data_IF_050438926554
#
_entry.id   IF_050438926554
#
_cell.length_a   1.000
_cell.length_b   1.000
_cell.length_c   1.000
_cell.angle_alpha   90.00
_cell.angle_beta   90.00
_cell.angle_gamma   90.00
#
_symmetry.space_group_name_H-M   'P 1'
#
loop_
_entity.id
_entity.type
_entity.pdbx_description
1 polymer ?
#
# COMPACT_ATOMS: atom_id res chain seq x y z
N UNK A 1 -3.27 4.98 2.81
CA UNK A 1 -2.09 5.12 2.39
C UNK A 1 -1.83 4.03 3.04
N UNK A 2 -1.23 3.17 2.04
CA UNK A 2 -0.15 1.70 2.24
C UNK A 2 1.45 1.76 2.23
N UNK A 3 2.35 1.90 3.28
CA UNK A 3 3.73 1.64 3.16
C UNK A 3 4.25 0.66 3.12
N UNK A 4 5.02 0.23 2.19
CA UNK A 4 5.80 -0.96 2.84
C UNK A 4 6.78 -0.85 3.64
N UNK A 5 7.10 -1.17 5.15
CA UNK A 5 7.66 -1.28 5.87
C UNK A 5 8.69 -1.67 5.51
N UNK A 6 9.12 -2.69 5.11
CA UNK A 6 10.57 -3.74 4.77
C UNK A 6 10.97 -2.97 3.51
N UNK A 7 10.71 -1.98 2.87
CA UNK A 7 11.82 -1.06 1.62
C UNK A 7 12.91 -1.02 1.87
N UNK A 8 13.77 -1.02 1.53
CA UNK A 8 15.31 -0.91 1.33
C UNK A 8 15.58 0.89 1.52
N UNK A 9 16.69 1.84 1.50
CA UNK A 9 16.98 3.16 1.60
C UNK A 9 16.82 2.90 -0.14
N UNK A 10 17.76 2.07 -0.67
CA UNK A 10 17.78 2.17 -2.08
C UNK A 10 17.70 0.11 -2.63
N UNK A 11 18.55 0.53 -3.57
CA UNK A 11 18.81 -1.14 -4.18
C UNK A 11 19.54 -1.97 -3.47
N UNK A 12 20.76 -0.81 -3.36
CA UNK A 12 22.07 -1.22 -2.51
C UNK A 12 21.94 -1.01 -0.91
N UNK A 13 20.62 -0.24 -0.67
CA UNK A 13 21.16 -0.25 0.83
C UNK A 13 19.44 -0.58 1.77
N UNK A 14 19.91 -1.30 1.98
CA UNK A 14 18.45 -2.34 2.81
C UNK A 14 18.33 -1.08 4.42
N UNK A 15 18.98 -0.84 4.93
CA UNK A 15 19.09 -0.09 6.18
C UNK A 15 20.06 0.94 5.96
N UNK A 16 20.01 1.72 6.71
CA UNK A 16 20.51 3.43 7.30
C UNK A 16 20.25 3.55 8.48
N UNK A 17 21.29 3.46 9.48
CA UNK A 17 21.76 3.68 10.97
C UNK A 17 20.10 2.38 11.99
N UNK A 18 20.54 1.46 10.88
CA UNK A 18 19.68 0.45 11.19
C UNK A 18 18.35 0.18 11.05
N UNK A 19 17.51 1.10 10.42
CA UNK A 19 16.42 1.22 10.25
C UNK A 19 16.17 1.20 8.48
N UNK A 20 15.30 0.18 8.13
CA UNK A 20 14.83 -0.20 6.72
C UNK A 20 14.13 1.90 6.07
N UNK A 21 14.40 1.56 4.62
CA UNK A 21 13.98 2.92 4.38
C UNK A 21 12.22 2.67 4.57
N UNK A 22 11.38 1.76 4.17
CA UNK A 22 10.33 1.59 4.52
C UNK A 22 9.92 2.35 6.29
N UNK A 23 10.37 1.73 7.27
CA UNK A 23 10.55 1.99 8.40
C UNK A 23 10.60 3.81 8.25
N UNK A 24 11.64 3.86 8.05
CA UNK A 24 12.17 5.59 8.35
C UNK A 24 10.95 6.35 7.34
N UNK A 25 10.58 5.83 6.27
CA UNK A 25 9.71 6.78 5.80
C UNK A 25 8.06 6.94 6.59
N UNK A 26 8.22 5.66 6.93
CA UNK A 26 6.70 5.45 7.94
C UNK A 26 6.71 6.19 9.17
N UNK A 27 8.01 6.74 9.55
CA UNK A 27 8.21 7.57 11.17
C UNK A 27 7.81 9.05 10.68
N UNK A 28 8.44 9.53 9.07
CA UNK A 28 8.41 10.87 8.69
C UNK A 28 7.09 11.41 8.66
N UNK A 29 6.14 10.20 7.83
CA UNK A 29 5.14 9.93 7.44
C UNK A 29 3.61 9.86 8.51
N UNK A 30 4.14 9.48 9.45
CA UNK A 30 3.43 9.50 10.75
C UNK A 30 3.14 10.94 11.26
N UNK A 31 4.68 11.31 11.97
CA UNK A 31 5.05 12.70 12.41
C UNK A 31 4.07 13.89 11.93
N UNK A 32 4.43 13.69 10.38
CA UNK A 32 3.89 14.99 9.33
C UNK A 32 2.28 14.66 9.53
N UNK A 33 1.33 13.81 9.35
CA UNK A 33 0.41 13.38 9.37
C UNK A 33 -0.82 13.50 10.57
N UNK A 34 0.17 13.41 11.95
CA UNK A 34 -0.43 13.79 13.06
C UNK A 34 -0.70 15.13 13.64
N UNK A 35 0.11 16.07 12.61
CA UNK A 35 -0.74 17.53 12.54
C UNK A 35 -1.11 17.80 11.07
N UNK A 36 -1.29 17.07 10.42
CA UNK A 36 -2.07 17.27 9.35
C UNK A 36 -3.50 17.34 9.17
N UNK A 37 -4.28 18.84 8.74
CA UNK A 37 -6.02 18.52 8.90
C UNK A 37 -6.54 17.88 8.25
N UNK A 38 -6.48 16.99 7.79
CA UNK A 38 -7.07 15.96 7.16
C UNK A 38 -6.78 14.52 7.61
N UNK A 39 -5.70 14.51 8.59
CA UNK A 39 -5.45 12.99 8.82
C UNK A 39 -6.94 12.08 9.38
N UNK A 40 -8.00 12.19 9.60
CA UNK A 40 -8.88 11.93 9.71
C UNK A 40 -9.41 11.20 8.51
N UNK A 41 -9.40 11.88 7.17
CA UNK A 41 -9.73 11.63 6.07
C UNK A 41 -8.76 10.41 5.23
N UNK A 42 -7.35 10.10 5.95
CA UNK A 42 -6.95 9.00 5.12
C UNK A 42 -5.76 8.54 5.82
N UNK A 43 -5.93 6.68 6.43
CA UNK A 43 -5.36 6.31 7.45
C UNK A 43 -4.15 5.90 6.62
N UNK A 44 -3.07 5.83 7.53
CA UNK A 44 -1.65 5.22 6.95
C UNK A 44 -1.60 3.84 7.70
N UNK A 45 -1.37 3.15 7.17
CA UNK A 45 -1.38 1.61 7.07
C UNK A 45 0.16 1.06 6.74
N UNK A 46 0.54 -0.24 7.34
CA UNK A 46 1.54 -0.77 6.58
C UNK A 46 1.23 -2.49 5.82
N UNK A 47 2.06 -3.13 5.10
CA UNK A 47 2.16 -4.12 4.99
C UNK A 47 3.47 -4.52 5.20
N UNK A 48 3.68 -5.84 4.93
CA UNK A 48 5.65 -6.60 4.75
C UNK A 48 6.52 -6.13 3.71
N UNK A 49 5.85 -6.78 2.46
CA UNK A 49 5.99 -6.26 0.98
C UNK A 49 4.98 -5.77 0.13
N UNK A 50 5.86 -5.00 -1.23
CA UNK A 50 4.67 -4.95 -2.35
C UNK A 50 5.31 -5.98 -3.57
N UNK A 51 6.80 -6.12 -3.20
CA UNK A 51 7.41 -7.07 -4.59
C UNK A 51 7.72 -6.46 -5.41
N UNK A 52 8.31 -5.36 -4.77
CA UNK A 52 9.06 -4.30 -5.57
C UNK A 52 10.21 -3.68 -4.92
N UNK A 53 10.91 -4.94 -4.39
CA UNK A 53 12.39 -4.43 -3.56
C UNK A 53 13.65 -4.03 -4.91
N UNK A 54 13.10 -4.06 -6.37
CA UNK A 54 14.24 -3.29 -7.18
C UNK A 54 13.43 -2.05 -7.39
N UNK A 55 13.19 -1.55 -6.97
CA UNK A 55 12.47 -0.18 -7.03
C UNK A 55 12.19 0.57 -5.42
N UNK A 56 13.00 0.70 -4.31
CA UNK A 56 12.48 0.49 -3.09
C UNK A 56 12.45 2.64 -3.17
N UNK A 57 12.11 3.42 -2.44
CA UNK A 57 11.43 2.82 -1.42
C UNK A 57 9.34 3.12 -2.23
N UNK A 58 8.43 2.36 -1.82
CA UNK A 58 7.29 2.18 -2.02
C UNK A 58 6.21 2.20 -0.87
N UNK A 59 4.84 2.72 -1.87
CA UNK A 59 3.50 2.93 -1.27
C UNK A 59 2.26 3.29 -1.99
N UNK A 60 1.38 2.51 -1.71
CA UNK A 60 -0.11 2.60 -2.92
C UNK A 60 -1.05 3.71 -1.71
N UNK A 61 -1.29 4.34 -2.60
CA UNK A 61 -2.67 4.76 -2.57
C UNK A 61 -4.28 4.01 -3.32
N UNK A 62 -4.64 3.58 -1.97
CA UNK A 62 -5.80 2.89 -1.90
C UNK A 62 -7.21 3.22 -1.43
N UNK A 63 -8.40 3.33 -2.27
CA UNK A 63 -9.74 3.54 -1.78
C UNK A 63 -10.76 3.01 -2.92
N UNK A 64 -12.00 3.38 -1.84
CA UNK A 64 -13.15 2.18 -2.17
C UNK A 64 -13.65 3.35 -3.46
N UNK A 65 -13.87 2.12 -4.42
CA UNK A 65 -14.07 2.63 -6.02
C UNK A 65 -13.13 3.93 -6.65
N UNK A 66 -11.69 3.59 -6.39
CA UNK A 66 -10.64 4.57 -6.48
C UNK A 66 -9.65 3.53 -7.14
N UNK A 67 -9.10 4.11 -8.54
CA UNK A 67 -7.90 3.17 -8.54
C UNK A 67 -7.02 3.39 -7.40
N UNK A 68 -6.19 1.76 -7.45
CA UNK A 68 -5.22 1.41 -6.48
C UNK A 68 -3.79 2.54 -7.27
N UNK A 69 -3.27 3.54 -6.72
CA UNK A 69 -1.77 4.30 -7.49
C UNK A 69 -0.57 3.02 -6.50
N UNK A 70 0.52 3.03 -7.50
CA UNK A 70 1.68 2.49 -6.67
C UNK A 70 2.48 3.30 -7.05
N UNK A 71 3.23 3.87 -6.15
CA UNK A 71 4.75 4.76 -5.97
C UNK A 71 5.96 3.93 -5.76
N UNK A 72 6.56 4.23 -6.29
CA UNK A 72 8.23 3.09 -6.25
C UNK A 72 9.58 4.57 -6.53
N UNK A 73 10.76 3.88 -6.38
CA UNK A 73 11.42 4.98 -6.61
C UNK A 73 11.53 6.42 -5.04
N UNK A 74 10.72 5.79 -4.52
CA UNK A 74 10.80 7.04 -3.29
C UNK A 74 12.16 7.45 -2.69
N UNK A 75 12.50 8.61 -2.51
CA UNK A 75 13.64 8.75 -1.93
C UNK A 75 12.88 8.75 -0.03
N UNK A 76 12.92 7.89 0.97
CA UNK A 76 12.39 7.81 2.43
C UNK A 76 12.97 9.22 2.95
N UNK A 77 13.70 9.54 2.98
CA UNK A 77 13.89 10.89 3.50
C UNK A 77 13.60 11.79 3.68
N UNK A 78 13.16 12.43 1.95
CA UNK A 78 12.56 13.56 1.62
C UNK A 78 11.28 13.27 1.29
N UNK A 79 10.60 12.24 0.75
CA UNK A 79 9.39 12.83 -0.18
C UNK A 79 7.86 12.60 0.54
N UNK A 80 7.71 12.81 2.62
CA UNK A 80 6.85 12.31 3.09
C UNK A 80 6.56 13.57 2.84
N UNK A 81 6.32 14.24 2.82
CA UNK A 81 5.64 15.93 2.52
C UNK A 81 4.58 15.85 1.27
N UNK A 82 5.50 15.61 0.57
CA UNK A 82 4.84 15.39 -0.85
C UNK A 82 3.73 14.47 -1.37
N UNK A 83 4.05 13.08 -0.34
CA UNK A 83 3.17 11.97 -0.42
C UNK A 83 1.82 12.61 -0.08
N UNK A 84 1.90 13.33 1.49
CA UNK A 84 0.67 14.00 2.03
C UNK A 84 0.22 15.09 0.73
N UNK A 85 0.83 16.02 -0.04
CA UNK A 85 0.24 16.70 -0.88
C UNK A 85 -0.30 15.73 -2.02
N UNK A 86 0.55 14.70 -2.16
CA UNK A 86 -0.32 13.76 -3.25
C UNK A 86 -1.29 13.09 -2.65
N UNK A 87 -1.36 13.12 -1.09
CA UNK A 87 -2.76 12.10 -0.90
C UNK A 87 -3.95 13.23 -1.10
N UNK A 88 -3.77 14.60 -0.94
CA UNK A 88 -4.80 15.78 -0.69
C UNK A 88 -5.69 15.34 -2.58
N UNK A 89 -4.55 15.85 -3.49
CA UNK A 89 -5.08 15.65 -4.90
C UNK A 89 -5.73 14.31 -5.04
N UNK A 90 -5.46 13.14 -4.62
CA UNK A 90 -6.55 11.65 -4.51
C UNK A 90 -7.49 12.06 -3.61
N UNK A 91 -7.65 12.50 -2.57
CA UNK A 91 -8.60 12.73 -1.74
C UNK A 91 -9.68 13.42 -2.35
N UNK A 92 -9.29 14.32 -2.87
CA UNK A 92 -10.28 15.68 -3.66
C UNK A 92 -11.08 15.28 -4.55
N UNK A 93 -10.04 14.13 -5.39
CA UNK A 93 -10.51 13.27 -6.79
C UNK A 93 -11.64 12.53 -6.47
N UNK A 94 -12.96 12.54 -6.66
CA UNK A 94 -14.52 11.31 -5.85
C UNK A 94 -13.69 10.42 -6.84
N UNK A 95 -13.17 9.80 -8.00
CA UNK A 95 -13.22 9.06 -9.10
C UNK A 95 -11.92 8.42 -8.81
N UNK A 96 -10.93 9.05 -7.91
CA UNK A 96 -9.66 9.28 -7.70
C UNK A 96 -8.62 9.28 -8.88
N UNK A 97 -8.84 9.94 -10.23
CA UNK A 97 -8.21 10.30 -10.98
C UNK A 97 -7.38 11.44 -11.09
N UNK A 98 -5.96 11.25 -10.56
CA UNK A 98 -5.33 12.50 -10.54
C UNK A 98 -4.33 12.96 -11.72
N UNK A 99 -4.06 13.89 -12.03
CA UNK A 99 -3.15 13.53 -13.68
C UNK A 99 -1.75 14.26 -12.99
N UNK A 100 -1.18 13.25 -14.02
CA UNK A 100 0.57 13.31 -13.49
C UNK A 100 1.03 14.58 -13.09
N UNK A 101 0.98 15.46 -14.22
CA UNK A 101 1.45 16.85 -13.80
C UNK A 101 0.80 17.97 -12.64
N UNK A 102 -0.02 17.27 -12.24
CA UNK A 102 -0.49 17.95 -10.98
C UNK A 102 0.20 17.26 -9.55
N UNK A 103 1.08 15.99 -9.78
CA UNK A 103 1.65 15.70 -8.48
C UNK A 103 2.87 16.37 -7.85
N UNK A 104 3.08 16.53 -6.89
CA UNK A 104 4.75 17.34 -6.92
C UNK A 104 5.94 16.63 -7.81
N UNK A 105 6.71 17.66 -8.61
CA UNK A 105 7.70 17.33 -9.33
C UNK A 105 7.97 16.16 -9.04
N UNK A 106 9.03 15.76 -8.19
CA UNK A 106 10.01 14.83 -7.68
C UNK A 106 8.68 13.23 -7.50
N UNK A 107 7.78 13.33 -7.24
CA UNK A 107 6.57 12.33 -7.15
C UNK A 107 5.85 11.89 -8.89
N UNK A 108 5.96 12.96 -9.77
CA UNK A 108 5.72 12.82 -11.36
C UNK A 108 6.36 11.26 -11.69
N UNK A 109 7.71 11.19 -11.74
CA UNK A 109 7.87 9.82 -12.33
C UNK A 109 8.53 8.88 -11.48
N UNK A 110 7.80 8.43 -10.13
CA UNK A 110 7.31 7.51 -9.07
C UNK A 110 6.65 6.74 -9.26
N UNK A 111 5.69 7.45 -10.16
CA UNK A 111 3.93 6.85 -10.45
C UNK A 111 4.15 5.69 -10.96
N UNK A 112 4.59 4.57 -10.83
CA UNK A 112 4.43 3.41 -11.66
C UNK A 112 3.42 2.50 -12.17
N UNK A 113 2.54 2.48 -10.97
CA UNK A 113 1.11 1.88 -11.85
C UNK A 113 0.14 2.70 -11.22
N UNK A 114 -1.07 2.70 -12.16
CA UNK A 114 -2.73 2.70 -11.61
C UNK A 114 -3.56 1.80 -11.84
N UNK A 115 -3.64 0.64 -10.96
CA UNK A 115 -4.43 -0.54 -10.92
C UNK A 115 -6.22 0.01 -10.90
N UNK A 116 -7.13 -0.49 -11.86
CA UNK A 116 -8.18 -0.16 -11.82
C UNK A 116 -9.00 -0.61 -10.04
N UNK A 117 -10.17 0.19 -9.55
CA UNK A 117 -10.43 -0.20 -8.42
C UNK A 117 -11.36 -1.90 -8.35
N UNK A 118 -11.02 -2.60 -7.15
CA UNK A 118 -12.04 -3.77 -7.74
C UNK A 118 -13.48 -3.45 -8.06
N UNK A 119 -13.55 -4.49 -9.03
CA UNK A 119 -14.88 -5.02 -9.12
C UNK A 119 -15.77 -4.70 -7.76
N UNK A 120 -16.83 -4.07 -7.79
CA UNK A 120 -17.90 -4.60 -6.84
C UNK A 120 -18.25 -5.66 -6.42
N UNK A 121 -17.76 -6.16 -5.20
CA UNK A 121 -18.43 -7.48 -5.17
C UNK A 121 -19.90 -7.46 -4.58
N UNK A 122 -20.36 -8.51 -5.59
CA UNK A 122 -22.19 -8.69 -5.47
C UNK A 122 -22.48 -9.09 -4.15
N UNK A 123 -23.06 -8.47 -3.15
CA UNK A 123 -23.51 -9.57 -2.29
C UNK A 123 -23.98 -10.65 -1.85
N UNK A 124 -24.27 -11.50 -2.99
CA UNK A 124 -24.99 -12.64 -3.39
C UNK A 124 -23.35 -13.47 -3.42
N UNK A 125 -22.65 -13.51 -3.26
CA UNK A 125 -21.84 -14.77 -2.80
C UNK A 125 -21.42 -14.80 -1.34
N UNK A 126 -22.94 -15.22 -0.56
CA UNK A 126 -22.57 -15.47 1.07
C UNK A 126 -22.55 -16.81 1.12
N UNK A 127 -22.14 -17.62 1.48
CA UNK A 127 -22.51 -18.88 2.79
C UNK A 127 -22.36 -20.07 2.47
N UNK A 128 -21.79 -20.72 1.83
CA UNK A 128 -21.56 -22.27 1.15
C UNK A 128 -20.54 -22.60 0.48
N UNK A 129 -19.52 -22.91 0.56
CA UNK A 129 -19.18 -24.26 1.53
C UNK A 129 -18.31 -24.63 2.58
N UNK A 130 -18.76 -24.95 3.88
CA UNK A 130 -17.98 -25.57 4.49
C UNK A 130 -18.63 -26.73 4.72
N UNK A 131 -18.47 -27.65 3.77
CA UNK A 131 -18.42 -29.39 4.33
C UNK A 131 -17.17 -29.99 3.76
N UNK A 132 -16.39 -30.38 4.48
CA UNK A 132 -16.55 -31.68 5.35
C UNK A 132 -16.23 -32.60 4.78
N UNK A 133 -14.80 -33.01 5.08
CA UNK A 133 -14.63 -34.63 4.86
C UNK A 133 -13.40 -34.61 5.66
N UNK A 134 -13.84 -35.65 6.84
CA UNK A 134 -13.25 -36.19 7.65
C UNK A 134 -12.84 -37.79 7.10
N UNK A 135 -11.94 -38.05 6.41
CA UNK A 135 -11.60 -39.41 5.61
C UNK A 135 -11.48 -40.24 6.86
N UNK A 136 -12.79 -41.10 7.12
CA UNK A 136 -12.84 -41.90 8.42
C UNK A 136 -11.62 -43.16 7.91
N UNK A 137 -10.92 -43.32 8.99
CA UNK A 137 -9.69 -44.38 9.20
C UNK A 137 -10.69 -45.41 8.78
N UNK A 138 -10.68 -46.71 8.10
CA UNK A 138 -11.50 -47.81 8.53
C UNK A 138 -10.50 -48.87 9.46
N UNK A 139 -11.18 -49.18 10.23
CA UNK A 139 -10.83 -50.26 11.19
C UNK A 139 -10.50 -51.48 10.37
N UNK A 140 -10.04 -52.37 11.49
CA UNK A 140 -9.30 -54.00 10.82
C UNK A 140 -10.34 -54.79 10.54
N UNK A 141 -10.17 -56.11 9.40
CA UNK A 141 -10.53 -56.62 9.92
C UNK A 141 -9.70 -58.23 8.79
N UNK A 142 -9.94 -58.96 9.57
CA UNK A 142 -8.95 -60.20 9.47
C UNK A 142 -8.54 -61.74 8.98
N UNK A 143 -7.55 -61.78 8.39
CA UNK A 143 -7.58 -63.48 7.80
C UNK A 143 -5.93 -63.48 8.11
#
# INVERSE_FOLDING_TARGET
MIVCQSCGVSVEEEKRDGETGGAHLLKQLQALHGQWPRRDELAIATTGCLCICEQPCAIAYVGTGKPTYLFTHLDPITCAADLLTAAELYLDSTDGMVPAFKLPPDLQPCRTARIPPAPAVSASLRAGDRHGSELQSPLQTEA
#
